data_IF_374964453140
#
_entry.id   IF_374964453140
#
_cell.length_a   1.000
_cell.length_b   1.000
_cell.length_c   1.000
_cell.angle_alpha   90.00
_cell.angle_beta   90.00
_cell.angle_gamma   90.00
#
_symmetry.space_group_name_H-M   'P 1'
#
loop_
_entity.id
_entity.type
_entity.pdbx_description
1 polymer ?
#
# COMPACT_ATOMS: atom_id res chain seq x y z
N UNK A 1 -31.48 20.93 -19.71
CA UNK A 1 -31.09 21.47 -18.69
C UNK A 1 -31.00 20.09 -17.77
N UNK A 2 -29.67 19.82 -16.88
CA UNK A 2 -29.73 18.48 -15.91
C UNK A 2 -30.44 19.13 -14.38
N UNK A 3 -30.97 18.48 -13.66
CA UNK A 3 -31.41 18.55 -12.74
C UNK A 3 -29.88 18.88 -11.86
N UNK A 4 -30.36 19.48 -10.55
CA UNK A 4 -29.25 19.58 -9.60
C UNK A 4 -29.03 18.25 -9.32
N UNK A 5 -27.86 17.79 -8.88
CA UNK A 5 -27.72 16.37 -8.61
C UNK A 5 -27.75 16.51 -7.03
N UNK A 6 -28.52 15.78 -5.87
CA UNK A 6 -28.65 16.11 -4.54
C UNK A 6 -27.48 15.37 -4.03
N UNK A 7 -26.97 15.82 -2.85
CA UNK A 7 -25.73 14.93 -2.02
C UNK A 7 -26.86 13.48 -1.37
N UNK A 8 -26.74 12.94 -1.15
CA UNK A 8 -27.64 11.59 -0.23
C UNK A 8 -27.31 12.24 1.14
N UNK A 9 -28.51 11.82 2.17
CA UNK A 9 -28.91 11.94 3.46
C UNK A 9 -27.68 11.13 4.35
N UNK A 10 -27.20 11.73 5.31
CA UNK A 10 -26.14 11.43 6.17
C UNK A 10 -26.79 9.78 7.18
N UNK A 11 -28.13 9.82 7.54
CA UNK A 11 -28.39 8.78 8.09
C UNK A 11 -28.65 7.12 6.43
N UNK A 12 -28.73 7.66 5.22
CA UNK A 12 -28.46 6.52 3.92
C UNK A 12 -27.13 5.89 4.04
N UNK A 13 -26.17 6.22 4.64
CA UNK A 13 -24.79 6.10 4.23
C UNK A 13 -24.09 4.85 5.23
N UNK A 14 -23.58 4.25 4.44
CA UNK A 14 -23.51 2.54 5.48
C UNK A 14 -22.23 3.58 6.17
N UNK A 15 -21.63 2.47 7.37
CA UNK A 15 -20.56 2.85 7.91
C UNK A 15 -18.86 2.78 6.99
N UNK A 16 -17.84 3.57 7.48
CA UNK A 16 -16.56 3.55 6.47
C UNK A 16 -16.35 2.04 5.82
N UNK A 17 -16.12 1.13 6.85
CA UNK A 17 -15.72 0.04 6.90
C UNK A 17 -16.61 -0.84 5.48
N UNK A 18 -18.04 -0.49 5.42
CA UNK A 18 -18.79 -1.28 4.36
C UNK A 18 -18.84 -0.49 2.93
N UNK A 19 -18.38 1.14 2.89
CA UNK A 19 -17.88 1.94 2.05
C UNK A 19 -16.63 1.32 1.39
N UNK A 20 -15.43 1.00 2.54
CA UNK A 20 -14.48 0.76 1.58
C UNK A 20 -14.21 -1.35 0.83
N UNK A 21 -15.31 -1.88 1.34
CA UNK A 21 -15.69 -2.95 0.86
C UNK A 21 -16.44 -3.00 -0.37
N UNK A 22 -17.42 -2.00 -0.29
CA UNK A 22 -18.38 -2.48 -1.00
C UNK A 22 -18.10 -0.88 -2.73
N UNK A 23 -17.06 -0.51 -2.57
CA UNK A 23 -16.79 0.68 -3.17
C UNK A 23 -15.19 0.58 -4.12
N UNK A 24 -14.96 0.42 -5.08
CA UNK A 24 -13.86 0.69 -5.69
C UNK A 24 -13.88 2.29 -5.86
N UNK A 25 -12.77 2.61 -5.64
CA UNK A 25 -11.35 1.95 -5.79
C UNK A 25 -10.18 1.48 -4.86
N UNK A 26 -9.97 0.50 -4.72
CA UNK A 26 -8.89 0.50 -4.11
C UNK A 26 -7.69 1.26 -4.03
N UNK A 27 -6.79 1.63 -3.30
CA UNK A 27 -5.89 2.73 -2.85
C UNK A 27 -4.62 2.33 -2.19
N UNK A 28 -3.31 2.39 -2.96
CA UNK A 28 -1.90 1.80 -2.56
C UNK A 28 -1.07 2.97 -2.84
N UNK A 29 -0.05 3.07 -1.74
CA UNK A 29 0.67 4.37 -1.53
C UNK A 29 2.04 3.44 -0.53
N UNK A 30 2.89 3.81 -1.69
CA UNK A 30 4.53 3.30 -1.56
C UNK A 30 5.18 5.02 -1.36
N UNK A 31 5.67 4.36 0.09
CA UNK A 31 6.79 6.11 -0.14
C UNK A 31 8.32 5.38 0.49
N UNK A 32 9.16 5.96 -0.06
CA UNK A 32 10.81 6.00 0.31
C UNK A 32 11.20 6.72 1.21
N UNK A 33 11.04 6.86 2.26
CA UNK A 33 11.40 7.29 3.48
C UNK A 33 13.29 7.11 3.14
N UNK A 34 13.73 8.24 2.39
CA UNK A 34 15.46 7.94 2.40
C UNK A 34 15.98 9.22 3.24
N UNK A 35 16.01 8.62 4.81
CA UNK A 35 16.69 9.19 5.90
C UNK A 35 17.85 9.10 6.01
N UNK A 36 18.75 10.18 6.30
CA UNK A 36 20.71 9.95 6.47
C UNK A 36 20.98 8.14 7.75
N UNK A 37 19.90 8.15 8.77
CA UNK A 37 20.17 6.85 9.36
C UNK A 37 20.15 5.38 8.48
N UNK A 38 18.92 5.82 8.07
CA UNK A 38 17.96 3.93 7.52
C UNK A 38 16.61 4.19 6.95
N UNK A 39 17.31 3.93 5.44
CA UNK A 39 16.52 3.88 4.45
C UNK A 39 15.30 3.15 4.62
N UNK A 40 14.04 3.45 4.67
CA UNK A 40 12.91 2.57 4.81
C UNK A 40 11.76 2.54 4.07
N UNK A 41 11.06 1.53 3.07
CA UNK A 41 9.82 1.48 2.29
C UNK A 41 8.53 1.55 3.53
N UNK A 42 7.89 1.98 2.89
CA UNK A 42 6.37 1.75 3.72
C UNK A 42 5.02 2.00 2.95
N UNK A 43 4.60 0.62 2.61
CA UNK A 43 3.47 0.41 2.26
C UNK A 43 2.26 0.24 2.80
N UNK A 44 1.03 1.53 2.29
CA UNK A 44 -0.10 1.61 3.00
C UNK A 44 -1.12 1.15 1.78
N UNK A 45 -2.37 0.11 2.11
CA UNK A 45 -3.34 -0.09 1.52
C UNK A 45 -4.47 -0.16 1.85
N UNK A 46 -5.74 -0.01 1.32
CA UNK A 46 -6.96 0.57 1.36
C UNK A 46 -7.58 -1.18 1.69
N UNK A 47 -6.80 -2.28 1.65
CA UNK A 47 -6.94 -3.45 1.17
C UNK A 47 -6.09 -4.46 2.05
N UNK A 48 -6.73 -4.77 3.04
CA UNK A 48 -5.71 -5.84 4.03
C UNK A 48 -4.87 -7.07 3.42
N UNK A 49 -5.90 -7.71 2.77
CA UNK A 49 -5.24 -9.20 2.52
C UNK A 49 -4.37 -8.93 1.06
N UNK A 50 -4.17 -7.84 0.22
CA UNK A 50 -3.43 -7.43 -1.15
C UNK A 50 -1.80 -7.04 0.10
N UNK A 51 -2.30 -6.38 1.19
CA UNK A 51 -0.84 -6.36 1.51
C UNK A 51 -0.50 -7.27 2.88
N UNK A 52 -1.20 -8.62 3.00
CA UNK A 52 -1.05 -9.80 3.54
C UNK A 52 -0.13 -10.26 2.41
N UNK A 53 -0.95 -10.44 1.31
CA UNK A 53 -0.23 -11.53 0.09
C UNK A 53 1.35 -10.89 -0.38
N UNK A 54 1.47 -9.43 -0.49
CA UNK A 54 2.62 -8.61 -0.49
C UNK A 54 3.96 -9.16 0.71
N UNK A 55 3.43 -9.32 2.06
CA UNK A 55 4.47 -9.34 2.81
C UNK A 55 4.26 -11.01 2.50
N UNK A 56 3.84 -11.52 2.88
CA UNK A 56 4.05 -13.08 2.47
C UNK A 56 4.84 -13.34 1.23
N UNK A 57 4.96 -12.90 0.33
CA UNK A 57 5.78 -12.58 -1.19
C UNK A 57 6.98 -12.28 -0.95
N UNK A 58 7.11 -11.14 0.32
CA UNK A 58 8.13 -10.38 0.18
C UNK A 58 9.19 -11.27 1.20
N UNK A 59 8.47 -12.20 2.60
CA UNK A 59 9.12 -12.95 3.52
C UNK A 59 9.56 -13.86 2.73
N UNK A 60 9.14 -14.71 1.76
CA UNK A 60 9.49 -15.93 0.94
C UNK A 60 11.47 -15.25 0.44
N UNK A 61 11.16 -14.19 0.19
CA UNK A 61 12.44 -13.61 -0.71
C UNK A 61 12.87 -12.74 0.07
N UNK A 62 13.11 -12.67 1.62
CA UNK A 62 13.93 -11.41 2.43
C UNK A 62 15.00 -11.67 3.09
N UNK A 63 15.96 -13.03 2.80
CA UNK A 63 16.88 -13.47 2.98
C UNK A 63 17.73 -13.31 1.85
N UNK A 64 17.52 -13.82 0.44
CA UNK A 64 17.84 -13.49 -0.94
C UNK A 64 18.27 -11.48 -1.08
N UNK A 65 17.55 -10.86 -0.09
CA UNK A 65 17.67 -9.37 -0.80
C UNK A 65 17.89 -8.55 0.73
N UNK A 66 17.76 -9.40 1.74
CA UNK A 66 18.55 -8.43 2.92
C UNK A 66 17.47 -7.68 3.50
N UNK A 67 16.12 -8.04 3.38
CA UNK A 67 15.23 -7.44 4.20
C UNK A 67 14.25 -7.58 5.45
N UNK A 68 13.77 -6.62 5.81
CA UNK A 68 12.85 -7.58 7.54
C UNK A 68 12.00 -6.38 6.91
N UNK A 69 10.74 -7.38 7.36
CA UNK A 69 9.60 -6.48 7.46
C UNK A 69 8.56 -6.10 8.79
N UNK A 70 8.16 -5.37 9.13
CA UNK A 70 7.05 -4.97 10.17
C UNK A 70 5.60 -5.77 10.02
N UNK A 71 5.22 -6.15 11.11
CA UNK A 71 4.08 -6.73 11.22
C UNK A 71 2.69 -5.81 10.33
N UNK A 72 1.62 -6.26 9.78
CA UNK A 72 0.82 -5.39 9.69
C UNK A 72 -0.02 -4.19 10.32
N UNK A 73 0.05 -3.07 10.63
CA UNK A 73 -0.33 -2.19 11.38
C UNK A 73 -1.66 -1.22 10.76
N UNK A 74 -2.63 -0.81 11.53
CA UNK A 74 -3.90 -0.36 11.29
C UNK A 74 -3.86 0.84 11.55
N UNK A 75 -3.08 1.99 11.04
CA UNK A 75 -2.41 3.51 11.68
C UNK A 75 -3.30 4.77 11.40
N UNK A 76 -3.80 4.89 9.70
CA UNK A 76 -3.88 6.36 9.70
C UNK A 76 -5.61 6.39 9.52
N UNK A 77 -6.60 5.23 9.81
CA UNK A 77 -7.74 5.34 10.26
C UNK A 77 -8.04 3.17 10.43
N UNK A 78 -8.41 2.85 11.94
CA UNK A 78 -7.89 1.45 11.74
C UNK A 78 -9.43 0.46 10.66
N UNK A 79 -8.60 -0.55 10.62
CA UNK A 79 -9.10 -1.11 9.14
C UNK A 79 -9.45 -0.76 8.36
N UNK A 80 -9.27 1.08 7.77
CA UNK A 80 -9.48 1.58 6.50
C UNK A 80 -7.95 1.15 5.87
N UNK A 81 -6.75 1.33 6.29
CA UNK A 81 -5.61 1.94 5.91
C UNK A 81 -4.74 0.93 6.66
N UNK A 82 -4.13 -0.16 6.01
CA UNK A 82 -3.18 -0.83 6.55
C UNK A 82 -2.00 -0.47 6.31
N UNK A 83 -0.59 -0.69 7.43
CA UNK A 83 0.56 -0.45 6.95
C UNK A 83 1.58 -1.92 6.82
N UNK A 84 2.88 -1.32 5.92
CA UNK A 84 3.67 -2.16 6.08
C UNK A 84 4.78 -1.94 5.74
N UNK A 85 5.77 -1.97 6.52
CA UNK A 85 6.94 -1.16 6.79
C UNK A 85 8.38 -2.81 6.40
N UNK A 86 8.88 -2.36 5.64
CA UNK A 86 10.01 -2.60 5.02
C UNK A 86 11.56 -2.09 4.86
N UNK A 87 12.70 -2.49 5.75
CA UNK A 87 13.50 -2.12 5.71
C UNK A 87 14.97 -2.84 5.55
N UNK A 88 15.96 -2.79 5.52
CA UNK A 88 17.34 -3.50 5.22
C UNK A 88 16.88 -4.43 6.40
N UNK A 89 17.81 -5.39 6.60
CA UNK A 89 18.22 -6.37 7.49
C UNK A 89 19.08 -6.22 8.31
N UNK A 90 20.22 -5.20 7.88
CA UNK A 90 21.39 -5.33 8.60
C UNK A 90 21.57 -3.79 8.19
N UNK A 91 21.84 -3.08 9.75
CA UNK A 91 22.00 -1.71 9.73
C UNK A 91 23.14 -1.17 9.56
N UNK A 92 24.27 -2.48 9.36
CA UNK A 92 25.95 -1.97 9.40
C UNK A 92 26.35 -1.66 8.51
N UNK A 93 25.58 -2.39 7.05
CA UNK A 93 25.82 -1.86 5.44
C UNK A 93 25.32 -0.49 5.26
N UNK A 94 25.49 0.37 5.03
CA UNK A 94 24.94 1.55 4.66
C UNK A 94 24.67 1.70 3.05
N UNK A 95 25.05 0.80 2.27
CA UNK A 95 24.90 0.42 1.24
C UNK A 95 23.57 -0.61 0.93
N UNK A 96 22.87 -1.30 2.68
CA UNK A 96 21.96 -2.13 1.94
C UNK A 96 20.87 -1.11 1.84
N UNK A 97 20.19 -1.07 0.54
CA UNK A 97 18.74 -0.11 0.19
C UNK A 97 17.81 -0.96 -0.56
N UNK A 98 16.75 -0.92 0.63
CA UNK A 98 15.47 -1.65 -0.52
C UNK A 98 15.45 -0.94 -1.67
N UNK A 99 15.61 -1.71 -2.65
CA UNK A 99 15.18 -1.56 -3.96
C UNK A 99 13.55 -1.42 -3.80
N UNK A 100 12.94 -0.15 -4.20
CA UNK A 100 11.35 -0.13 -4.59
C UNK A 100 10.93 -1.22 -5.05
N UNK A 101 11.58 -1.59 -6.64
CA UNK A 101 11.24 -2.02 -7.38
C UNK A 101 10.84 -3.31 -7.41
N UNK A 102 10.94 -4.38 -6.89
CA UNK A 102 10.34 -5.93 -6.15
C UNK A 102 9.06 -5.14 -5.52
N UNK A 103 8.76 -4.11 -4.99
CA UNK A 103 7.23 -4.18 -4.71
C UNK A 103 6.60 -3.08 -5.63
N UNK A 104 7.09 -1.97 -7.06
CA UNK A 104 6.40 -1.60 -7.89
C UNK A 104 5.98 -2.66 -8.67
N UNK A 105 7.07 -3.54 -8.80
CA UNK A 105 7.02 -4.89 -9.97
C UNK A 105 5.92 -5.36 -9.70
N UNK A 106 5.47 -6.17 -8.33
CA UNK A 106 4.59 -6.71 -7.51
C UNK A 106 2.98 -6.09 -7.70
N UNK A 107 3.07 -4.93 -7.40
CA UNK A 107 1.73 -4.11 -7.35
C UNK A 107 0.82 -4.58 -9.00
N UNK A 108 2.09 -4.05 -9.87
CA UNK A 108 1.04 -3.61 -11.28
C UNK A 108 1.03 -5.50 -11.79
N UNK A 109 2.29 -5.91 -11.35
CA UNK A 109 2.52 -7.26 -12.40
C UNK A 109 1.60 -8.15 -11.53
N UNK A 110 1.52 -8.35 -10.21
CA UNK A 110 0.91 -9.77 -9.80
C UNK A 110 -0.75 -8.68 -9.31
N UNK A 111 -1.12 -7.74 -8.51
CA UNK A 111 -2.06 -7.80 -7.84
C UNK A 111 -2.95 -6.70 -8.69
N UNK A 112 -2.42 -5.96 -9.95
CA UNK A 112 -3.07 -5.36 -11.03
C UNK A 112 -3.38 -4.11 -10.84
N UNK A 113 -2.90 -3.34 -9.43
CA UNK A 113 -3.09 -1.95 -9.73
C UNK A 113 -2.14 -1.20 -11.13
N UNK A 114 -3.06 0.00 -10.91
CA UNK A 114 -2.42 1.06 -11.72
C UNK A 114 -1.93 1.87 -11.22
N UNK A 115 -0.46 2.42 -11.71
CA UNK A 115 0.20 3.79 -10.97
C UNK A 115 -0.42 4.64 -11.65
N UNK A 116 -1.31 5.88 -10.71
CA UNK A 116 -1.66 7.12 -10.87
C UNK A 116 -1.07 8.32 -10.38
N UNK A 117 -0.02 7.90 -9.69
CA UNK A 117 0.71 9.65 -9.53
C UNK A 117 2.11 8.65 -8.85
N UNK A 118 3.05 9.29 -9.24
CA UNK A 118 4.67 9.04 -8.65
C UNK A 118 5.66 10.42 -8.51
N UNK A 119 6.30 10.41 -7.61
CA UNK A 119 7.76 10.80 -7.52
C UNK A 119 8.74 10.30 -7.11
N UNK A 120 9.93 10.80 -7.46
CA UNK A 120 11.58 10.11 -7.33
C UNK A 120 11.13 9.36 -6.00
N UNK A 121 10.10 9.40 -4.89
CA UNK A 121 10.41 8.75 -3.93
C UNK A 121 9.14 8.47 -2.85
N UNK A 122 7.96 8.42 -4.13
CA UNK A 122 6.57 8.21 -4.04
C UNK A 122 6.19 7.35 -4.91
N UNK A 123 4.60 6.63 -5.01
CA UNK A 123 4.09 6.32 -5.81
C UNK A 123 2.62 5.90 -5.36
N UNK A 124 1.32 6.37 -6.29
CA UNK A 124 0.26 6.40 -5.97
C UNK A 124 -0.06 4.77 -7.01
N UNK A 125 -1.18 4.21 -6.44
CA UNK A 125 -1.80 3.42 -7.27
C UNK A 125 -3.27 3.16 -6.83
N UNK A 126 -3.91 2.83 -8.15
CA UNK A 126 -5.52 2.57 -7.95
C UNK A 126 -5.75 1.81 -8.82
N UNK A 127 -7.13 0.60 -8.26
CA UNK A 127 -7.30 -0.81 -8.83
C UNK A 127 -9.00 0.09 -8.60
N UNK A 128 -9.89 -0.45 -10.10
CA UNK A 128 -10.75 0.28 -9.89
C UNK A 128 -11.98 -1.30 -10.24
N UNK A 129 -10.99 -2.17 -10.47
CA UNK A 129 -11.74 -3.23 -10.19
C UNK A 129 -11.87 -4.23 -9.22
N UNK A 130 -12.71 -4.94 -8.59
CA UNK A 130 -12.86 -5.56 -7.79
C UNK A 130 -12.38 -6.82 -7.26
N UNK A 131 -11.14 -7.14 -6.34
CA UNK A 131 -10.69 -8.76 -6.20
C UNK A 131 -11.59 -10.24 -6.25
N UNK A 132 -11.21 -10.86 -6.91
CA UNK A 132 -12.57 -12.03 -6.85
C UNK A 132 -12.17 -12.77 -5.82
#
# INVERSE_FOLDING_TARGET
>A
MTSPEHLPALSSLPPPSDLFTSTAPYILTIFLHDRPEIQRLTVQCSHEPTLKLLKEYLEKWAESHSMKLSPIESKVCPRIIDTLVVKPSTLWDRYDKVNPAIILAFVEGVVGYKMVYTTGSFWMYRRTTLFK
#
